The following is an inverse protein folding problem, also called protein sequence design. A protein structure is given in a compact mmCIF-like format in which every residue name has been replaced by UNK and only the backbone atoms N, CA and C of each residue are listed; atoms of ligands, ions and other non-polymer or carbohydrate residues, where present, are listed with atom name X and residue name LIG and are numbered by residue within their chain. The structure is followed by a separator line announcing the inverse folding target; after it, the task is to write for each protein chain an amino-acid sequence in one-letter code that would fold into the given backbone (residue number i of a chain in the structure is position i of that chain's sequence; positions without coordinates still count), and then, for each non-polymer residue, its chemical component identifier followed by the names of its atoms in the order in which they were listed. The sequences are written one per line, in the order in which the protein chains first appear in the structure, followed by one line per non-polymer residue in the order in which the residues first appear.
data_IF_482525808637
#
_entry.id   IF_482525808637
#
_cell.length_a   1.000
_cell.length_b   1.000
_cell.length_c   1.000
_cell.angle_alpha   90.00
_cell.angle_beta   90.00
_cell.angle_gamma   90.00
#
_symmetry.space_group_name_H-M   'P 1'
#
loop_
_entity.id
_entity.type
_entity.pdbx_description
1 polymer ?
#
# COMPACT_ATOMS: atom_id res chain seq x y z
N UNK A 1 34.70 -30.23 29.66
CA UNK A 1 35.25 -29.85 28.45
C UNK A 1 33.94 -28.78 28.60
N UNK A 2 33.90 -27.61 28.36
CA UNK A 2 32.72 -26.39 27.90
C UNK A 2 32.68 -26.13 26.96
N UNK A 3 31.55 -25.66 26.18
CA UNK A 3 31.55 -25.07 25.23
C UNK A 3 30.59 -24.44 24.98
N UNK A 4 30.65 -22.69 24.25
CA UNK A 4 30.18 -22.01 24.69
C UNK A 4 29.62 -21.21 22.68
N UNK A 5 28.24 -21.30 22.55
CA UNK A 5 27.47 -21.43 21.47
C UNK A 5 26.64 -19.79 21.23
N UNK A 6 27.05 -18.70 19.99
CA UNK A 6 26.19 -17.78 20.27
C UNK A 6 24.77 -18.12 19.39
N UNK A 7 23.29 -17.96 20.12
CA UNK A 7 22.45 -18.15 19.19
C UNK A 7 21.53 -17.13 18.25
N UNK A 8 20.99 -17.59 17.54
CA UNK A 8 20.53 -16.85 16.05
C UNK A 8 20.05 -15.96 16.87
N UNK A 9 19.68 -15.95 17.94
CA UNK A 9 18.70 -14.21 18.72
C UNK A 9 19.74 -13.28 19.61
N UNK A 10 21.02 -13.93 19.26
CA UNK A 10 22.10 -13.07 20.07
C UNK A 10 22.30 -13.80 21.82
N UNK A 11 21.76 -14.26 21.95
CA UNK A 11 21.83 -14.84 23.54
C UNK A 11 23.18 -16.23 23.59
N UNK A 12 23.62 -16.03 24.99
CA UNK A 12 25.39 -17.23 24.66
C UNK A 12 24.29 -18.80 24.75
N UNK A 13 24.68 -19.60 25.07
CA UNK A 13 24.28 -20.90 25.56
C UNK A 13 25.91 -21.66 25.75
N UNK A 14 25.64 -22.12 26.99
CA UNK A 14 27.09 -22.79 27.60
C UNK A 14 26.75 -24.45 27.40
N UNK A 15 27.56 -25.46 27.14
CA UNK A 15 27.60 -26.82 27.45
C UNK A 15 28.47 -27.55 28.06
N UNK A 16 28.55 -28.13 28.81
CA UNK A 16 29.61 -28.93 29.61
C UNK A 16 29.06 -30.52 29.09
N UNK A 17 30.82 -30.79 28.55
CA UNK A 17 30.50 -32.26 28.25
C UNK A 17 31.35 -32.70 29.24
N UNK A 18 31.34 -34.04 29.54
CA UNK A 18 31.68 -35.18 30.26
C UNK A 18 32.65 -36.29 29.22
N UNK A 19 33.44 -36.39 28.32
CA UNK A 19 34.20 -37.01 27.49
C UNK A 19 34.67 -38.50 28.34
N UNK A 20 34.31 -39.66 27.82
CA UNK A 20 34.61 -41.21 28.70
C UNK A 20 34.89 -41.63 27.49
N UNK A 21 36.14 -42.42 27.43
CA UNK A 21 36.75 -43.18 26.58
C UNK A 21 35.92 -44.51 26.70
N UNK A 22 35.42 -45.02 25.48
CA UNK A 22 34.86 -46.05 25.20
C UNK A 22 35.73 -47.15 24.53
N UNK A 23 36.51 -48.00 24.86
CA UNK A 23 36.80 -49.32 24.79
C UNK A 23 36.16 -50.40 23.98
N UNK A 24 36.60 -50.60 22.54
CA UNK A 24 36.17 -51.29 21.35
C UNK A 24 36.08 -53.00 22.11
N UNK A 25 34.51 -53.32 21.78
CA UNK A 25 34.20 -54.79 22.49
C UNK A 25 35.36 -55.67 21.62
N UNK A 26 35.17 -57.03 22.12
CA UNK A 26 36.11 -57.69 21.15
C UNK A 26 35.61 -58.16 20.50
N UNK A 27 34.22 -58.27 19.88
CA UNK A 27 33.31 -58.59 19.08
C UNK A 27 33.31 -57.48 18.03
N UNK A 28 34.09 -56.05 18.15
CA UNK A 28 34.29 -55.19 17.19
C UNK A 28 33.15 -54.10 17.28
N UNK A 29 32.57 -54.15 18.36
CA UNK A 29 31.24 -53.16 18.22
C UNK A 29 31.97 -52.22 19.26
N UNK A 30 31.47 -50.91 19.24
CA UNK A 30 31.97 -49.48 19.40
C UNK A 30 30.59 -48.75 19.77
N UNK A 31 30.54 -48.56 21.03
CA UNK A 31 29.16 -47.00 21.53
C UNK A 31 29.79 -45.92 21.35
N UNK A 32 30.86 -45.84 20.50
CA UNK A 32 31.30 -44.47 20.45
C UNK A 32 30.05 -43.48 19.70
N UNK A 33 29.94 -41.93 20.42
CA UNK A 33 29.01 -41.06 20.13
C UNK A 33 29.75 -40.07 18.92
N UNK A 34 28.93 -40.27 17.77
CA UNK A 34 30.16 -39.55 16.53
C UNK A 34 29.52 -37.81 16.62
N UNK A 35 28.08 -37.68 16.95
CA UNK A 35 27.20 -36.40 16.68
C UNK A 35 26.49 -36.17 17.43
N UNK A 36 26.68 -35.25 18.16
CA UNK A 36 25.46 -34.51 19.23
C UNK A 36 24.49 -33.63 18.20
N UNK A 37 23.35 -33.64 18.33
CA UNK A 37 21.86 -32.67 18.06
C UNK A 37 21.29 -32.36 18.94
N UNK A 38 20.87 -30.88 19.17
CA UNK A 38 20.14 -30.76 20.06
C UNK A 38 18.69 -29.62 19.39
N UNK A 39 17.80 -30.51 19.87
CA UNK A 39 16.26 -29.72 19.72
C UNK A 39 16.01 -28.66 20.58
N UNK A 40 15.79 -27.29 20.07
CA UNK A 40 15.30 -26.66 21.12
C UNK A 40 13.70 -25.61 20.60
N UNK A 41 12.77 -26.29 21.54
CA UNK A 41 11.56 -26.25 21.28
C UNK A 41 11.27 -25.29 21.87
N UNK A 42 11.66 -24.34 22.84
CA UNK A 42 11.71 -22.98 22.92
C UNK A 42 12.45 -21.61 21.31
N UNK A 43 13.21 -21.84 21.31
CA UNK A 43 13.55 -21.05 19.98
C UNK A 43 12.34 -21.40 18.47
N UNK A 44 12.00 -23.04 18.35
CA UNK A 44 11.07 -23.14 17.16
C UNK A 44 9.90 -22.46 17.88
N UNK A 45 9.11 -22.31 18.71
CA UNK A 45 8.11 -21.49 18.98
C UNK A 45 8.16 -20.02 19.11
N UNK A 46 9.51 -19.34 19.03
CA UNK A 46 9.75 -17.94 18.94
C UNK A 46 10.25 -17.43 17.51
N UNK A 47 10.83 -18.58 16.83
CA UNK A 47 10.97 -18.47 15.45
C UNK A 47 9.40 -18.83 14.60
N UNK A 48 8.50 -19.34 15.00
CA UNK A 48 6.78 -19.49 14.69
C UNK A 48 6.28 -18.18 14.90
N UNK A 49 6.13 -17.70 16.47
CA UNK A 49 5.64 -16.59 16.68
C UNK A 49 6.14 -15.15 15.94
N UNK A 50 7.73 -15.27 15.98
CA UNK A 50 8.02 -14.18 14.43
C UNK A 50 7.81 -13.85 13.50
N UNK A 51 7.68 -15.41 12.75
CA UNK A 51 7.34 -15.37 11.34
C UNK A 51 5.53 -14.68 11.42
N UNK A 52 5.01 -15.64 12.44
CA UNK A 52 3.26 -15.25 12.07
C UNK A 52 3.72 -13.93 12.51
N UNK A 53 4.09 -13.18 13.18
CA UNK A 53 4.12 -11.19 13.68
C UNK A 53 4.78 -10.90 12.13
N UNK A 54 5.42 -11.27 11.31
CA UNK A 54 5.59 -10.66 10.22
C UNK A 54 5.17 -10.69 8.94
N UNK A 55 4.57 -12.14 9.34
CA UNK A 55 2.79 -12.40 8.43
C UNK A 55 1.64 -11.70 8.68
N UNK A 56 1.42 -11.06 9.86
CA UNK A 56 0.05 -10.52 10.16
C UNK A 56 0.85 -9.08 9.68
N UNK A 57 1.93 -8.35 10.45
CA UNK A 57 2.00 -7.14 9.57
C UNK A 57 2.26 -7.05 7.85
N UNK A 58 2.46 -8.02 7.50
CA UNK A 58 2.51 -8.04 6.42
C UNK A 58 1.14 -7.96 5.84
N UNK A 59 0.16 -8.30 6.30
CA UNK A 59 -1.33 -9.23 5.62
C UNK A 59 -1.77 -7.42 5.97
N UNK A 60 -1.43 -6.80 7.46
CA UNK A 60 -1.89 -5.47 7.75
C UNK A 60 -1.64 -4.21 7.13
N UNK A 61 -0.41 -4.07 6.27
CA UNK A 61 0.30 -3.41 5.46
C UNK A 61 -0.48 -3.85 3.98
N UNK A 62 -0.58 -4.70 3.65
CA UNK A 62 -1.81 -5.14 2.31
C UNK A 62 -3.14 -4.62 2.73
N UNK A 63 -3.83 -5.15 3.58
CA UNK A 63 -5.20 -4.68 3.81
C UNK A 63 -5.05 -2.92 4.19
N UNK A 64 -4.00 -2.24 4.45
CA UNK A 64 -3.99 -0.55 4.48
C UNK A 64 -3.65 -0.36 3.03
N UNK A 65 -3.30 -0.91 2.30
CA UNK A 65 -2.92 -0.33 1.08
C UNK A 65 -4.13 -0.64 0.14
N UNK A 66 -5.26 -1.75 0.18
CA UNK A 66 -6.15 -1.77 -0.30
C UNK A 66 -7.29 -0.83 -0.19
N UNK A 67 -6.77 -0.41 1.34
CA UNK A 67 -8.22 0.26 1.11
C UNK A 67 -8.23 1.75 1.46
N UNK A 68 -6.73 2.29 1.08
CA UNK A 68 -6.06 3.25 -0.11
C UNK A 68 -6.35 3.56 -1.22
N UNK A 69 -6.37 2.44 -1.59
CA UNK A 69 -6.30 2.69 -3.18
C UNK A 69 -8.25 2.45 -3.50
N UNK A 70 -8.99 1.73 -2.66
CA UNK A 70 -10.30 1.82 -2.38
C UNK A 70 -10.91 3.02 -2.11
N UNK A 71 -10.59 3.93 -1.24
CA UNK A 71 -10.75 4.72 -0.52
C UNK A 71 -11.88 5.67 -1.49
N UNK A 72 -11.18 5.89 -2.67
CA UNK A 72 -12.08 6.82 -3.74
C UNK A 72 -13.22 6.14 -4.46
N UNK A 73 -13.57 5.32 -3.98
CA UNK A 73 -14.82 4.50 -4.08
C UNK A 73 -15.65 4.62 -2.54
N UNK A 74 -15.23 4.92 -1.48
CA UNK A 74 -16.37 5.20 -0.50
C UNK A 74 -17.28 6.44 -0.52
N UNK A 75 -18.34 6.19 0.14
CA UNK A 75 -19.02 7.26 0.14
C UNK A 75 -19.94 7.31 -1.25
N UNK A 76 -21.51 8.78 -0.60
CA UNK A 76 -22.00 9.00 -1.70
C UNK A 76 -21.27 9.49 -3.24
N UNK A 77 -22.16 8.95 -4.20
CA UNK A 77 -21.47 9.26 -5.26
C UNK A 77 -21.75 10.35 -6.09
N UNK A 78 -21.54 11.30 -7.29
CA UNK A 78 -22.07 11.90 -7.71
C UNK A 78 -21.70 11.83 -9.22
N UNK A 79 -22.80 11.13 -10.05
CA UNK A 79 -22.18 11.10 -11.39
C UNK A 79 -22.64 11.74 -12.37
N UNK A 80 -23.31 12.96 -11.90
CA UNK A 80 -24.07 14.43 -12.50
C UNK A 80 -23.43 14.86 -13.36
N UNK A 81 -22.57 14.35 -14.65
CA UNK A 81 -21.32 14.97 -15.61
C UNK A 81 -21.85 15.02 -16.98
N UNK A 82 -21.80 15.97 -17.29
CA UNK A 82 -21.94 16.15 -18.92
C UNK A 82 -20.58 16.48 -19.78
N UNK A 83 -20.48 15.99 -20.97
CA UNK A 83 -19.50 16.23 -21.57
C UNK A 83 -19.63 17.03 -22.77
N UNK A 84 -18.61 18.29 -23.04
CA UNK A 84 -18.82 19.23 -23.99
C UNK A 84 -17.38 19.17 -25.28
N UNK A 85 -17.31 18.99 -26.43
CA UNK A 85 -16.14 18.65 -27.03
C UNK A 85 -15.64 17.93 -27.92
N UNK A 86 -14.64 17.25 -27.75
CA UNK A 86 -14.14 15.85 -28.31
C UNK A 86 -14.46 14.98 -27.96
N UNK A 87 -15.12 14.05 -28.73
CA UNK A 87 -15.68 12.34 -28.36
C UNK A 87 -14.46 11.42 -28.06
N UNK A 88 -13.17 12.12 -28.99
CA UNK A 88 -11.86 10.72 -29.40
C UNK A 88 -11.46 10.63 -28.02
N UNK A 89 -11.78 11.59 -26.86
CA UNK A 89 -10.81 11.70 -25.60
C UNK A 89 -11.75 11.80 -24.68
N UNK A 90 -13.31 11.44 -24.56
CA UNK A 90 -14.25 11.46 -23.52
C UNK A 90 -14.00 10.11 -22.83
N UNK A 91 -14.02 9.67 -21.66
CA UNK A 91 -14.23 9.42 -20.56
C UNK A 91 -15.37 8.66 -20.75
N UNK A 92 -15.37 7.27 -20.70
CA UNK A 92 -16.67 6.55 -20.55
C UNK A 92 -17.50 6.93 -19.30
N UNK A 93 -17.06 7.04 -17.86
CA UNK A 93 -17.12 7.64 -17.45
C UNK A 93 -16.46 8.34 -16.22
N UNK A 94 -17.88 9.22 -15.29
CA UNK A 94 -17.37 10.59 -14.62
C UNK A 94 -17.92 10.05 -13.55
N UNK A 95 -17.34 10.09 -12.11
CA UNK A 95 -17.83 10.43 -10.53
C UNK A 95 -16.85 11.12 -10.18
N UNK A 96 -17.85 11.59 -8.81
CA UNK A 96 -16.91 12.17 -7.86
C UNK A 96 -17.58 11.68 -6.27
N UNK A 97 -16.98 11.62 -5.11
CA UNK A 97 -17.32 11.31 -3.72
C UNK A 97 -17.48 12.50 -2.95
N UNK A 98 -17.47 14.02 -3.88
CA UNK A 98 -17.33 14.90 -2.64
C UNK A 98 -15.99 15.63 -2.44
N UNK A 99 -15.04 14.82 -2.78
CA UNK A 99 -13.47 15.02 -2.43
C UNK A 99 -12.33 14.83 -3.70
N UNK A 100 -12.67 13.72 -3.90
CA UNK A 100 -12.03 13.15 -5.74
C UNK A 100 -12.85 13.19 -6.92
N UNK A 101 -12.65 12.61 -8.26
CA UNK A 101 -13.36 12.74 -9.08
C UNK A 101 -12.66 11.55 -10.14
N UNK A 102 -13.01 10.81 -10.49
CA UNK A 102 -12.41 9.68 -11.31
C UNK A 102 -13.32 9.69 -12.23
N UNK A 103 -11.87 9.73 -12.99
CA UNK A 103 -12.77 9.40 -14.95
C UNK A 103 -11.96 8.13 -15.49
N UNK A 104 -12.73 7.63 -16.58
CA UNK A 104 -12.93 5.95 -16.93
C UNK A 104 -12.37 6.10 -18.38
N UNK A 105 -11.07 5.46 -18.62
CA UNK A 105 -10.61 5.48 -19.82
C UNK A 105 -10.10 3.96 -20.16
N UNK A 106 -11.27 3.21 -20.66
CA UNK A 106 -10.75 1.94 -20.26
C UNK A 106 -10.29 1.42 -21.48
N UNK A 107 -9.04 0.25 -21.32
CA UNK A 107 -8.76 0.16 -22.67
C UNK A 107 -6.91 0.27 -23.13
N UNK A 108 -7.12 0.95 -24.45
CA UNK A 108 -5.96 1.51 -24.83
C UNK A 108 -6.03 2.81 -25.30
N UNK A 109 -7.12 3.62 -24.61
CA UNK A 109 -7.62 5.36 -24.64
C UNK A 109 -6.35 6.06 -23.89
N UNK A 110 -6.04 7.19 -24.80
CA UNK A 110 -4.95 7.70 -24.04
C UNK A 110 -5.75 8.71 -22.85
N UNK A 111 -4.98 8.87 -22.03
CA UNK A 111 -5.26 9.29 -21.11
C UNK A 111 -5.05 10.92 -21.39
N UNK A 112 -5.61 11.81 -21.66
CA UNK A 112 -5.03 13.71 -21.00
C UNK A 112 -4.55 13.96 -20.31
N UNK A 113 -4.30 15.11 -20.15
CA UNK A 113 -4.01 16.23 -19.27
C UNK A 113 -5.29 17.04 -19.04
N UNK A 114 -5.35 16.69 -17.16
CA UNK A 114 -6.92 17.02 -16.57
C UNK A 114 -6.17 18.63 -16.05
N UNK A 115 -7.06 19.56 -16.62
CA UNK A 115 -6.90 20.95 -16.20
C UNK A 115 -8.30 21.27 -15.59
N UNK A 116 -8.44 21.99 -14.17
CA UNK A 116 -9.22 22.73 -13.58
C UNK A 116 -9.19 24.04 -13.39
N UNK A 117 -10.48 24.98 -13.36
CA UNK A 117 -10.49 26.37 -13.22
C UNK A 117 -10.20 26.60 -11.96
N UNK A 118 -9.11 27.39 -11.56
CA UNK A 118 -8.89 28.25 -10.46
C UNK A 118 -9.84 29.13 -10.07
N UNK A 119 -10.00 29.14 -8.61
CA UNK A 119 -10.63 30.43 -7.82
C UNK A 119 -10.73 31.80 -8.70
N UNK A 120 -9.62 32.17 -9.30
CA UNK A 120 -9.47 33.47 -9.98
C UNK A 120 -9.80 33.38 -11.77
N UNK A 121 -10.64 31.94 -12.21
CA UNK A 121 -10.54 31.92 -13.64
C UNK A 121 -9.71 31.49 -14.16
N UNK A 122 -8.58 31.05 -13.72
CA UNK A 122 -7.23 30.68 -14.56
C UNK A 122 -7.01 29.04 -14.49
N UNK A 123 -7.06 28.77 -16.10
CA UNK A 123 -6.30 26.95 -16.15
C UNK A 123 -5.38 26.52 -15.17
N UNK A 124 -5.69 25.36 -14.41
CA UNK A 124 -4.50 25.05 -13.45
C UNK A 124 -4.00 23.80 -13.53
N UNK A 125 -3.52 22.96 -13.96
CA UNK A 125 -3.26 21.48 -13.83
C UNK A 125 -3.33 20.61 -12.87
N UNK A 126 -4.00 19.84 -13.24
CA UNK A 126 -4.65 18.93 -11.95
C UNK A 126 -3.95 17.41 -11.65
N UNK A 127 -2.42 17.22 -10.80
CA UNK A 127 -1.99 15.63 -11.23
C UNK A 127 -3.40 14.83 -10.90
N UNK A 128 -2.93 13.60 -11.51
CA UNK A 128 -4.11 12.70 -11.11
C UNK A 128 -3.30 11.20 -10.92
N UNK A 129 -4.02 10.21 -10.04
CA UNK A 129 -2.78 9.15 -10.10
C UNK A 129 -4.52 7.79 -10.63
N UNK A 130 -3.58 7.40 -10.88
CA UNK A 130 -4.60 6.21 -11.73
C UNK A 130 -4.59 4.83 -11.12
N UNK A 131 -5.36 4.50 -11.19
CA UNK A 131 -6.34 3.25 -10.19
C UNK A 131 -6.83 2.29 -11.66
N UNK A 132 -6.16 1.37 -11.65
CA UNK A 132 -6.96 -0.05 -12.80
C UNK A 132 -6.94 1.13 -14.25
N UNK A 133 -7.99 1.12 -14.48
CA UNK A 133 -8.66 2.32 -15.90
C UNK A 133 -9.16 3.45 -15.45
N UNK A 134 -8.51 4.31 -14.71
CA UNK A 134 -9.59 5.40 -14.11
C UNK A 134 -8.36 5.89 -13.50
N UNK A 135 -8.37 7.39 -14.28
CA UNK A 135 -7.59 8.74 -13.51
C UNK A 135 -8.45 9.38 -12.51
N UNK A 136 -7.68 9.10 -11.35
CA UNK A 136 -8.21 9.78 -10.24
C UNK A 136 -7.64 11.15 -9.92
N UNK A 137 -8.31 12.14 -9.60
CA UNK A 137 -8.17 13.61 -9.47
C UNK A 137 -8.47 13.95 -7.97
N UNK A 138 -7.33 14.63 -6.78
CA UNK A 138 -7.18 14.64 -5.67
C UNK A 138 -8.09 16.15 -5.07
N UNK A 139 -9.11 16.03 -5.92
CA UNK A 139 -9.91 17.20 -6.18
C UNK A 139 -11.22 17.07 -7.26
N UNK A 140 -12.40 18.08 -6.29
CA UNK A 140 -13.44 17.95 -7.19
C UNK A 140 -14.03 19.62 -7.50
N UNK A 141 -14.36 20.01 -9.02
CA UNK A 141 -14.39 21.13 -9.31
C UNK A 141 -15.77 21.18 -10.23
N UNK A 142 -16.14 22.07 -10.44
CA UNK A 142 -17.25 22.66 -11.35
C UNK A 142 -17.13 22.33 -13.17
N UNK A 143 -15.85 22.82 -13.35
CA UNK A 143 -15.21 22.37 -14.78
C UNK A 143 -14.10 21.43 -14.87
N UNK A 144 -13.59 20.55 -15.59
CA UNK A 144 -12.61 20.06 -16.05
C UNK A 144 -12.17 19.86 -17.23
N UNK A 145 -11.25 21.31 -17.39
CA UNK A 145 -10.61 20.67 -19.07
C UNK A 145 -9.37 19.31 -19.46
N UNK A 146 -10.03 18.44 -20.64
CA UNK A 146 -9.03 17.60 -20.53
C UNK A 146 -8.59 17.95 -22.04
N UNK A 147 -6.83 18.09 -22.12
CA UNK A 147 -6.57 18.26 -23.48
C UNK A 147 -5.17 17.04 -23.74
N UNK A 148 -5.44 16.85 -24.89
CA UNK A 148 -4.52 15.90 -25.73
C UNK A 148 -4.21 16.61 -27.18
N UNK A 149 -2.97 17.24 -27.37
CA UNK A 149 -2.53 17.26 -28.56
C UNK A 149 -3.82 18.77 -28.77
N UNK A 150 -4.56 18.76 -30.25
CA UNK A 150 -5.27 19.72 -30.50
C UNK A 150 -6.62 18.76 -29.67
N UNK A 151 -6.77 18.20 -29.49
CA UNK A 151 -8.18 17.42 -28.91
C UNK A 151 -8.56 18.64 -27.50
N UNK A 152 -9.64 18.89 -27.38
CA UNK A 152 -9.90 19.72 -25.97
C UNK A 152 -11.55 18.95 -25.75
N UNK A 153 -11.86 18.81 -24.27
CA UNK A 153 -13.12 18.32 -23.83
C UNK A 153 -12.89 19.05 -22.60
N UNK A 154 -14.51 19.63 -22.24
CA UNK A 154 -14.83 20.22 -21.35
C UNK A 154 -15.73 18.96 -20.14
N UNK A 155 -15.20 18.45 -19.39
CA UNK A 155 -16.57 17.73 -18.42
C UNK A 155 -17.06 18.60 -17.36
N UNK A 156 -18.75 19.07 -17.22
CA UNK A 156 -18.74 19.94 -16.57
C UNK A 156 -19.76 19.16 -15.21
N UNK A 157 -19.69 19.31 -14.03
CA UNK A 157 -20.65 19.16 -12.62
C UNK A 157 -21.66 19.48 -12.87
N UNK A 158 -23.09 18.83 -13.41
CA UNK A 158 -24.15 19.85 -13.26
C UNK A 158 -24.88 19.53 -11.26
N UNK A 159 -23.70 18.62 -10.72
CA UNK A 159 -23.97 18.89 -9.14
C UNK A 159 -23.08 19.17 -8.09
N UNK A 160 -22.49 20.31 -8.42
CA UNK A 160 -21.19 20.76 -8.04
C UNK A 160 -21.66 21.75 -6.44
N UNK A 161 -21.41 21.27 -5.37
CA UNK A 161 -21.69 21.86 -4.35
C UNK A 161 -20.19 22.18 -3.86
N UNK A 162 -20.09 23.93 -4.03
CA UNK A 162 -18.40 24.86 -3.88
C UNK A 162 -18.49 24.51 -2.36
N UNK A 163 -19.27 24.49 -1.17
CA UNK A 163 -18.47 24.20 -0.18
C UNK A 163 -18.06 22.86 0.41
N UNK A 164 -18.30 21.75 -0.30
CA UNK A 164 -17.63 20.46 0.15
C UNK A 164 -17.99 19.95 1.80
N UNK A 165 -18.09 18.63 2.00
CA UNK A 165 -17.74 18.33 2.96
C UNK A 165 -16.25 18.60 3.53
N UNK A 166 -16.09 19.71 4.09
CA UNK A 166 -14.15 19.91 4.19
C UNK A 166 -13.96 18.96 5.71
N UNK A 167 -13.35 18.42 5.58
CA UNK A 167 -12.92 17.59 6.97
C UNK A 167 -11.60 17.60 7.22
N UNK A 168 -10.73 19.05 7.02
CA UNK A 168 -9.84 19.96 7.37
C UNK A 168 -8.34 19.19 6.89
N UNK A 169 -8.52 17.83 6.30
CA UNK A 169 -7.73 17.40 5.59
C UNK A 169 -8.23 16.42 4.39
N UNK A 170 -7.58 16.19 3.35
CA UNK A 170 -7.65 15.51 2.19
C UNK A 170 -8.16 13.70 2.28
N UNK A 171 -8.37 13.71 3.69
CA UNK A 171 -8.24 12.07 4.18
C UNK A 171 -9.01 12.53 5.52
N UNK A 172 -10.02 11.45 5.85
CA UNK A 172 -10.78 11.48 7.16
C UNK A 172 -9.97 11.04 8.18
N UNK A 173 -8.93 10.40 7.91
CA UNK A 173 -8.08 9.30 8.84
C UNK A 173 -6.32 9.66 8.45
N UNK A 174 -6.01 11.01 8.50
CA UNK A 174 -4.58 10.51 8.84
C UNK A 174 -4.26 12.40 9.35
N UNK A 175 -3.60 12.25 10.51
CA UNK A 175 -3.23 13.81 11.06
C UNK A 175 -1.65 13.69 10.74
N UNK A 176 -1.87 14.92 10.21
CA UNK A 176 -0.13 15.14 9.81
C UNK A 176 0.62 15.89 11.15
N UNK A 177 1.60 15.12 11.87
CA UNK A 177 2.61 15.21 12.56
C UNK A 177 3.79 15.90 12.21
N UNK A 178 3.82 16.97 12.03
CA UNK A 178 4.74 17.43 11.60
C UNK A 178 6.06 17.30 12.98
N UNK A 179 6.88 16.15 12.73
CA UNK A 179 8.12 16.18 13.66
C UNK A 179 9.14 17.28 13.20
N UNK A 180 9.43 18.59 13.92
CA UNK A 180 10.05 19.18 13.80
C UNK A 180 11.43 18.97 14.31
N UNK A 181 13.04 18.74 13.44
CA UNK A 181 14.13 17.80 13.76
C UNK A 181 14.61 19.69 14.43
N UNK A 182 15.42 18.72 15.55
CA UNK A 182 16.53 19.58 16.27
C UNK A 182 17.26 19.21 15.69
#
# INVERSE_FOLDING_TARGET
MTVVTKTAYGGNRSYQFRLLASKRADDGASTAIFALSFNYPDDDRRARELAQQRANAAAAEQASENRLANAWAEGPRNWRYVAQGSEQIQPTEVSDNGRQTAFRFPGNMRVPTIYTAAPDGSETIVPYTMINDMAVVQTTARIFTLRDGQEVLRIINQDFDPVGRNPGTGTPDLSRTVRSGS
#
